data_IF_734727480786
#
_entry.id   IF_734727480786
#
_cell.length_a   1.000
_cell.length_b   1.000
_cell.length_c   1.000
_cell.angle_alpha   90.00
_cell.angle_beta   90.00
_cell.angle_gamma   90.00
#
_symmetry.space_group_name_H-M   'P 1'
#
loop_
_entity.id
_entity.type
_entity.pdbx_description
1 polymer ?
#
# COMPACT_ATOMS: atom_id res chain seq x y z
N UNK A 1 -8.53 -12.13 -2.51
CA UNK A 1 -7.56 -12.15 -3.60
C UNK A 1 -6.38 -11.59 -2.43
N UNK A 2 -5.10 -12.40 -2.82
CA UNK A 2 -4.00 -12.54 -2.31
C UNK A 2 -3.04 -11.50 -2.43
N UNK A 3 -2.48 -10.69 -1.29
CA UNK A 3 -1.78 -9.57 -2.20
C UNK A 3 -0.43 -9.55 -1.88
N UNK A 4 0.33 -9.86 -2.24
CA UNK A 4 1.86 -10.35 -2.18
C UNK A 4 2.98 -9.09 -2.49
N UNK A 5 2.32 -8.80 -3.89
CA UNK A 5 3.87 -7.75 -4.14
C UNK A 5 3.06 -6.35 -4.67
N UNK A 6 3.49 -5.33 -5.46
CA UNK A 6 3.29 -4.13 -5.23
C UNK A 6 2.01 -4.37 -6.90
N UNK A 7 2.21 -4.79 -7.70
CA UNK A 7 0.95 -5.10 -8.56
C UNK A 7 0.01 -5.13 -8.30
N UNK A 8 -0.08 -6.29 -7.43
CA UNK A 8 -1.39 -6.91 -6.29
C UNK A 8 -2.05 -5.83 -6.00
N UNK A 9 -1.06 -4.77 -4.87
CA UNK A 9 -1.74 -3.34 -4.58
C UNK A 9 -2.16 -2.48 -5.78
N UNK A 10 -1.42 -2.28 -6.78
CA UNK A 10 -2.13 -1.61 -8.03
C UNK A 10 -3.24 -1.78 -8.87
N UNK A 11 -3.50 -3.58 -8.58
CA UNK A 11 -4.67 -4.68 -9.15
C UNK A 11 -5.86 -4.21 -8.33
N UNK A 12 -5.90 -4.04 -6.90
CA UNK A 12 -6.72 -3.69 -5.46
C UNK A 12 -7.31 -2.28 -5.61
N UNK A 13 -6.42 -1.07 -6.41
CA UNK A 13 -6.51 -0.07 -6.26
C UNK A 13 -7.84 -0.26 -7.38
N UNK A 14 -7.36 -0.81 -8.44
CA UNK A 14 -8.02 -0.43 -9.75
C UNK A 14 -9.23 -1.19 -9.25
N UNK A 15 -9.44 -2.49 -8.81
CA UNK A 15 -10.62 -3.04 -8.72
C UNK A 15 -11.73 -1.94 -8.00
N UNK A 16 -11.26 -1.48 -7.22
CA UNK A 16 -12.08 -0.04 -6.34
C UNK A 16 -12.65 0.94 -7.71
N UNK A 17 -11.76 1.26 -8.52
CA UNK A 17 -12.54 2.18 -9.53
C UNK A 17 -10.84 3.62 -9.61
N UNK A 18 -10.08 3.57 -8.57
CA UNK A 18 -8.93 4.48 -8.58
C UNK A 18 -7.54 3.60 -8.47
N UNK A 19 -6.85 4.88 -9.02
CA UNK A 19 -5.03 4.50 -9.46
C UNK A 19 -4.71 4.92 -8.77
N UNK A 20 -2.83 4.56 -8.09
CA UNK A 20 -1.96 4.62 -7.39
C UNK A 20 -2.11 6.39 -6.97
N UNK A 21 -1.75 6.87 -8.49
CA UNK A 21 -2.04 8.42 -8.57
C UNK A 21 -3.10 9.05 -7.48
N UNK A 22 -4.39 8.61 -7.92
CA UNK A 22 -5.54 9.08 -7.63
C UNK A 22 -5.84 9.08 -6.29
N UNK A 23 -5.45 7.77 -5.69
CA UNK A 23 -5.65 7.96 -4.50
C UNK A 23 -4.75 8.52 -3.34
N UNK A 24 -3.17 8.80 -3.56
CA UNK A 24 -2.16 9.73 -3.23
C UNK A 24 -2.92 11.00 -3.03
N UNK A 25 -3.48 11.26 -3.98
CA UNK A 25 -3.95 12.82 -4.06
C UNK A 25 -5.36 12.87 -3.18
N UNK A 26 -6.23 11.74 -3.06
CA UNK A 26 -7.11 12.18 -2.33
C UNK A 26 -7.02 11.86 -0.78
N UNK A 27 -6.14 11.53 -0.50
CA UNK A 27 -5.81 11.07 0.91
C UNK A 27 -4.47 12.43 0.89
N UNK A 28 -4.21 13.44 0.32
CA UNK A 28 -3.31 14.45 0.62
C UNK A 28 -1.38 13.79 0.11
N UNK A 29 -1.30 12.76 0.16
CA UNK A 29 -0.08 12.59 -0.51
C UNK A 29 0.87 12.26 -1.78
N UNK A 30 2.28 12.40 -1.59
CA UNK A 30 2.38 13.14 -2.74
C UNK A 30 2.66 11.86 -3.79
N UNK A 31 2.07 11.73 -5.24
CA UNK A 31 2.20 10.32 -5.52
C UNK A 31 3.50 9.13 -5.81
N UNK A 32 4.66 9.93 -5.83
CA UNK A 32 5.97 9.16 -5.71
C UNK A 32 5.92 8.41 -4.33
N UNK A 33 5.70 9.15 -3.40
CA UNK A 33 5.74 8.75 -2.23
C UNK A 33 5.30 7.73 -2.15
N UNK A 34 4.05 7.42 -2.09
CA UNK A 34 3.45 6.51 -2.22
C UNK A 34 3.58 5.01 -3.04
N UNK A 35 4.33 5.77 -4.19
CA UNK A 35 4.44 4.69 -5.23
C UNK A 35 6.17 4.01 -4.47
N UNK A 36 6.66 4.72 -4.03
CA UNK A 36 7.88 4.63 -3.26
C UNK A 36 7.95 3.31 -2.35
N UNK A 37 6.37 4.14 -1.43
CA UNK A 37 6.64 3.22 -0.41
C UNK A 37 5.42 1.68 -0.34
N UNK A 38 4.81 1.78 -1.71
CA UNK A 38 4.21 0.46 -2.10
C UNK A 38 5.32 -0.77 -2.96
N UNK A 39 6.37 -0.05 -3.54
CA UNK A 39 7.35 -0.66 -3.78
C UNK A 39 8.40 -1.28 -2.93
N UNK A 40 8.62 -0.51 -1.56
CA UNK A 40 9.63 -0.90 -0.74
C UNK A 40 9.05 -1.77 0.37
N UNK A 41 7.96 -1.71 0.37
CA UNK A 41 7.03 -2.46 1.72
C UNK A 41 5.91 -3.15 1.24
N UNK A 42 6.11 -3.50 0.37
CA UNK A 42 5.09 -4.91 -0.50
C UNK A 42 5.41 -6.34 0.01
N UNK A 43 4.19 -6.47 0.50
CA UNK A 43 4.44 -7.62 1.39
C UNK A 43 5.68 -8.76 1.07
N UNK A 44 5.90 -8.54 -0.41
CA UNK A 44 6.89 -10.00 -1.11
C UNK A 44 8.44 -9.28 -0.28
N UNK A 45 8.81 -8.00 0.03
CA UNK A 45 9.45 -7.15 -0.01
C UNK A 45 10.48 -7.91 1.55
N UNK A 46 8.90 -8.25 2.58
CA UNK A 46 9.62 -8.55 3.87
C UNK A 46 10.36 -7.04 4.63
N UNK A 47 9.80 -6.18 4.26
CA UNK A 47 9.89 -4.96 4.84
C UNK A 47 9.22 -4.15 5.63
N UNK A 48 9.10 -3.67 6.75
CA UNK A 48 8.58 -3.13 7.69
C UNK A 48 8.49 -1.55 7.58
N UNK A 49 7.30 -0.53 7.05
CA UNK A 49 7.84 0.67 7.23
C UNK A 49 8.44 1.13 8.63
N UNK A 50 9.39 1.77 8.70
CA UNK A 50 10.03 2.05 9.95
C UNK A 50 9.60 3.74 10.17
N UNK A 51 9.42 4.60 9.64
CA UNK A 51 9.22 5.84 9.22
C UNK A 51 7.82 5.71 9.74
N UNK A 52 6.77 6.85 10.78
CA UNK A 52 5.79 7.20 10.67
C UNK A 52 4.75 7.58 9.73
N UNK A 53 5.51 8.15 8.74
CA UNK A 53 4.46 8.73 7.43
C UNK A 53 4.61 7.68 6.27
N UNK A 54 5.25 6.34 6.27
CA UNK A 54 5.58 5.70 5.34
C UNK A 54 4.29 4.56 5.93
N UNK A 55 4.57 4.25 7.51
CA UNK A 55 3.44 3.30 8.53
C UNK A 55 2.21 4.06 8.01
N UNK A 56 1.33 5.56 7.97
CA UNK A 56 0.49 6.26 8.16
C UNK A 56 0.11 5.67 6.38
N UNK A 57 1.03 5.80 5.02
CA UNK A 57 0.66 5.37 4.03
C UNK A 57 -0.04 3.68 3.40
N UNK A 58 0.97 3.09 4.43
CA UNK A 58 0.72 1.60 3.96
C UNK A 58 -0.40 1.18 5.31
N UNK A 59 -0.87 1.77 6.36
CA UNK A 59 -1.98 1.71 6.71
C UNK A 59 -3.19 1.92 6.27
N UNK A 60 -3.38 3.09 5.64
CA UNK A 60 -4.44 4.11 5.28
C UNK A 60 -4.60 3.23 3.48
N UNK A 61 -3.96 2.46 2.98
CA UNK A 61 -3.91 1.92 1.63
C UNK A 61 -4.52 0.34 2.17
N UNK A 62 -3.66 -0.32 3.27
CA UNK A 62 -4.63 -1.48 3.79
C UNK A 62 -5.82 -1.44 4.40
N UNK A 63 -6.15 -0.05 4.47
CA UNK A 63 -8.04 0.02 4.98
C UNK A 63 -8.80 0.26 3.94
N UNK A 64 -8.62 1.24 3.16
CA UNK A 64 -8.55 1.74 2.05
C UNK A 64 -8.95 -0.01 1.00
N UNK A 65 -7.80 -0.84 0.63
CA UNK A 65 -7.84 -2.08 -0.09
C UNK A 65 -8.95 -3.23 0.80
N UNK A 66 -9.13 -3.11 1.50
CA UNK A 66 -9.55 -4.06 2.88
C UNK A 66 -8.43 -5.06 3.35
N UNK A 67 -7.36 -5.42 2.98
CA UNK A 67 -6.48 -6.02 3.27
C UNK A 67 -5.23 -5.32 3.70
N UNK A 68 -4.72 -6.45 4.53
CA UNK A 68 -3.39 -6.29 5.61
C UNK A 68 -2.30 -6.21 4.67
N UNK A 69 -1.20 -5.09 4.28
CA UNK A 69 -0.26 -4.79 3.62
C UNK A 69 0.76 -4.91 4.79
N UNK A 70 0.78 -4.49 5.93
CA UNK A 70 1.37 -4.53 7.13
C UNK A 70 2.47 -5.63 7.68
N UNK A 71 1.80 -7.02 6.94
CA UNK A 71 2.65 -7.99 7.08
C UNK A 71 2.18 -8.49 8.48
N UNK A 72 1.19 -8.43 8.98
CA UNK A 72 0.67 -9.28 10.01
C UNK A 72 1.33 -10.88 9.83
N UNK A 73 2.33 -11.23 10.80
CA UNK A 73 2.97 -12.51 10.88
C UNK A 73 1.60 -13.52 10.58
N UNK A 74 1.97 -14.47 9.39
CA UNK A 74 0.81 -15.52 9.80
C UNK A 74 2.30 -16.73 9.65
N UNK A 75 2.16 -17.00 11.24
CA UNK A 75 3.07 -18.26 12.22
C UNK A 75 3.62 -18.95 10.81
#
# INVERSE_FOLDING_TARGET
>A
MKIDNANHIHAALRAQGMTCRSWALAHGYHPRTVLHCIQMFAPDTGRHPKRPHAKAIIQELSETIGCDLMGGEHE
#
